data_IF_161784049178
#
_entry.id   IF_161784049178
#
_cell.length_a   1.000
_cell.length_b   1.000
_cell.length_c   1.000
_cell.angle_alpha   90.00
_cell.angle_beta   90.00
_cell.angle_gamma   90.00
#
_symmetry.space_group_name_H-M   'P 1'
#
loop_
_entity.id
_entity.type
_entity.pdbx_description
1 polymer ?
#
# COMPACT_ATOMS: atom_id res chain seq x y z
N UNK A 1 -20.74 14.81 -14.17
CA UNK A 1 -19.90 16.30 -13.30
C UNK A 1 -19.16 15.57 -12.40
N UNK A 2 -17.73 15.23 -13.34
CA UNK A 2 -16.74 14.97 -12.70
C UNK A 2 -15.96 16.19 -12.12
N UNK A 3 -15.99 15.86 -10.88
CA UNK A 3 -15.14 17.11 -9.96
C UNK A 3 -13.42 16.13 -9.53
N UNK A 4 -12.99 15.74 -9.80
CA UNK A 4 -11.54 15.57 -10.21
C UNK A 4 -10.70 16.72 -9.63
N UNK A 5 -10.46 16.74 -8.06
CA UNK A 5 -9.62 17.29 -6.98
C UNK A 5 -8.19 17.01 -7.13
N UNK A 6 -7.70 17.22 -8.25
CA UNK A 6 -6.56 17.35 -8.65
C UNK A 6 -5.76 18.13 -7.37
N UNK A 7 -5.50 17.62 -6.27
CA UNK A 7 -4.81 18.51 -5.19
C UNK A 7 -3.63 18.21 -5.49
N UNK A 8 -2.33 18.27 -6.71
CA UNK A 8 -0.99 18.75 -6.35
C UNK A 8 -0.33 19.92 -5.96
N UNK A 9 -0.92 20.52 -4.59
CA UNK A 9 -0.39 21.38 -4.03
C UNK A 9 0.75 21.06 -4.20
N UNK A 10 1.86 22.30 -4.38
CA UNK A 10 2.97 22.78 -4.31
C UNK A 10 3.63 22.06 -3.06
N UNK A 11 4.14 20.84 -2.14
CA UNK A 11 4.78 20.48 -1.33
C UNK A 11 5.70 21.24 -0.54
N UNK A 12 5.14 21.63 0.32
CA UNK A 12 6.18 21.61 1.85
C UNK A 12 6.45 20.54 2.35
N UNK A 13 7.28 19.88 2.15
CA UNK A 13 7.73 18.51 3.09
C UNK A 13 7.15 18.67 4.64
N UNK A 14 5.97 18.54 4.97
CA UNK A 14 5.19 18.79 6.16
C UNK A 14 5.69 17.92 6.92
N UNK A 15 7.18 17.42 7.60
CA UNK A 15 7.54 16.66 8.19
C UNK A 15 6.26 16.24 9.41
N UNK A 16 6.86 15.08 10.35
CA UNK A 16 6.17 14.42 10.98
C UNK A 16 5.74 15.81 12.37
N UNK A 17 4.32 16.04 12.65
CA UNK A 17 4.48 16.91 14.15
C UNK A 17 4.66 15.76 14.67
N UNK A 18 4.37 16.68 16.22
CA UNK A 18 4.66 16.08 17.72
C UNK A 18 3.81 15.63 18.02
N UNK A 19 2.04 15.59 18.09
CA UNK A 19 1.11 14.84 18.16
C UNK A 19 1.33 13.54 17.52
N UNK A 20 1.50 13.29 16.24
CA UNK A 20 1.54 12.31 15.01
C UNK A 20 3.08 10.99 15.50
N UNK A 21 4.07 11.74 16.36
CA UNK A 21 5.17 11.04 16.70
C UNK A 21 4.79 10.52 18.17
N UNK A 22 3.84 11.02 18.88
CA UNK A 22 3.64 10.72 20.59
C UNK A 22 2.05 9.68 20.25
N UNK A 23 1.30 9.62 19.27
CA UNK A 23 0.06 8.88 18.90
C UNK A 23 0.33 7.80 18.32
N UNK A 24 1.42 7.16 18.58
CA UNK A 24 1.99 5.35 18.31
C UNK A 24 2.99 4.94 18.80
N UNK A 25 3.53 4.99 20.14
CA UNK A 25 4.67 4.87 20.29
C UNK A 25 5.30 3.58 20.59
N UNK A 26 4.03 2.47 20.14
CA UNK A 26 4.47 1.10 20.02
C UNK A 26 5.00 0.74 18.78
N UNK A 27 5.16 1.85 17.90
CA UNK A 27 6.26 2.00 16.39
C UNK A 27 7.76 1.68 17.34
N UNK A 28 8.08 2.82 18.02
CA UNK A 28 9.28 2.71 18.05
C UNK A 28 9.71 1.94 19.20
N UNK A 29 9.21 1.28 19.94
CA UNK A 29 9.43 -0.33 21.07
C UNK A 29 9.21 -1.23 20.09
N UNK A 30 8.77 -1.34 18.33
CA UNK A 30 8.85 -2.56 17.83
C UNK A 30 10.46 -3.09 17.76
N UNK A 31 10.95 -3.96 17.87
CA UNK A 31 12.19 -3.82 17.52
C UNK A 31 12.61 -4.53 15.80
N UNK A 32 11.11 -4.79 15.75
CA UNK A 32 11.63 -5.17 13.89
C UNK A 32 10.80 -4.40 13.24
N UNK A 33 10.71 -2.74 13.61
CA UNK A 33 10.60 -1.83 12.78
C UNK A 33 11.81 -1.30 12.95
N UNK A 34 12.04 -0.17 11.28
CA UNK A 34 13.14 0.18 11.47
C UNK A 34 12.64 1.80 11.57
N UNK A 35 13.68 2.83 11.72
CA UNK A 35 13.07 4.20 12.11
C UNK A 35 12.10 4.86 11.04
N UNK A 36 12.50 4.65 9.24
CA UNK A 36 11.92 5.14 8.48
C UNK A 36 10.00 4.46 7.79
N UNK A 37 10.72 3.32 8.71
CA UNK A 37 8.56 2.30 8.60
C UNK A 37 7.90 2.94 9.49
N UNK A 38 8.14 3.12 10.79
CA UNK A 38 8.15 3.74 11.90
C UNK A 38 7.33 5.08 11.00
N UNK A 39 8.54 6.15 10.84
CA UNK A 39 7.91 7.20 10.27
C UNK A 39 6.66 7.04 9.36
N UNK A 40 6.98 6.33 8.11
CA UNK A 40 5.93 6.15 7.24
C UNK A 40 4.89 6.11 7.47
N UNK A 41 4.31 4.82 8.59
CA UNK A 41 3.18 4.45 9.48
C UNK A 41 2.71 5.83 9.74
N UNK A 42 3.37 6.32 10.34
CA UNK A 42 2.66 8.01 10.93
C UNK A 42 2.61 8.94 10.58
N UNK A 43 3.49 9.06 8.54
CA UNK A 43 2.74 10.31 7.97
C UNK A 43 1.97 9.49 7.44
N UNK A 44 1.46 8.47 6.74
CA UNK A 44 0.47 7.49 6.28
C UNK A 44 -1.11 7.65 7.06
N UNK A 45 -0.66 8.12 8.23
CA UNK A 45 -1.88 8.35 9.40
C UNK A 45 -2.19 10.30 9.37
N UNK A 46 -1.06 10.52 9.86
CA UNK A 46 -1.27 12.37 9.80
C UNK A 46 -1.64 12.55 8.18
N UNK A 47 -1.52 11.91 7.67
CA UNK A 47 -1.58 12.87 6.03
C UNK A 47 -2.82 11.89 5.26
N UNK A 48 -3.49 10.60 6.39
CA UNK A 48 -4.65 9.92 5.04
C UNK A 48 -3.97 9.30 4.01
N UNK A 49 -2.95 9.05 3.86
CA UNK A 49 -2.26 8.76 3.09
C UNK A 49 -2.18 7.48 2.38
N UNK A 50 -1.56 6.75 0.99
CA UNK A 50 -1.22 5.29 1.11
C UNK A 50 -0.39 5.12 2.12
N UNK A 51 0.07 3.91 2.08
CA UNK A 51 1.18 3.25 2.68
C UNK A 51 1.55 1.79 1.84
N UNK A 52 2.90 2.30 1.24
CA UNK A 52 3.23 1.55 0.92
C UNK A 52 4.10 0.16 1.66
N UNK A 53 3.99 -1.02 2.12
CA UNK A 53 5.21 -1.49 2.91
C UNK A 53 5.28 -3.66 2.10
N UNK A 54 6.75 -3.76 2.01
CA UNK A 54 6.86 -4.59 1.53
C UNK A 54 7.16 -6.09 2.63
N UNK A 55 7.75 -5.28 4.26
CA UNK A 55 8.15 -6.51 5.40
C UNK A 55 7.16 -6.28 5.93
N UNK A 56 6.95 -7.67 6.90
CA UNK A 56 5.78 -8.58 7.42
C UNK A 56 5.47 -7.84 8.71
N UNK A 57 6.62 -7.44 9.80
CA UNK A 57 6.41 -6.72 10.48
C UNK A 57 6.28 -5.64 10.96
N UNK A 58 6.37 -4.41 9.49
CA UNK A 58 5.61 -3.27 9.42
C UNK A 58 4.27 -3.32 8.78
N UNK A 59 4.07 -4.39 8.02
CA UNK A 59 3.12 -4.91 7.74
C UNK A 59 1.71 -4.91 8.94
N UNK A 60 2.14 -5.47 9.81
CA UNK A 60 1.47 -5.96 10.91
C UNK A 60 1.43 -4.60 11.63
N UNK A 61 2.44 -3.83 12.28
CA UNK A 61 2.24 -2.30 12.86
C UNK A 61 1.35 -1.53 11.76
N UNK A 62 1.81 -1.45 10.97
CA UNK A 62 0.71 -0.45 10.03
C UNK A 62 -1.03 -0.79 10.03
N UNK A 63 -1.59 -1.83 10.18
CA UNK A 63 -2.41 -2.82 10.60
C UNK A 63 -2.84 -2.57 12.01
N UNK A 64 -2.60 -2.51 12.68
CA UNK A 64 -2.32 -1.97 14.49
C UNK A 64 -2.84 -0.45 14.32
N UNK A 65 -1.97 0.22 13.88
CA UNK A 65 -2.52 1.74 13.98
C UNK A 65 -3.36 2.16 12.85
N UNK A 66 -4.09 1.11 12.37
CA UNK A 66 -5.77 1.22 11.61
C UNK A 66 -5.23 1.62 9.73
N UNK A 67 -4.20 1.18 9.58
CA UNK A 67 -3.88 1.49 8.10
C UNK A 67 -4.15 0.05 7.79
N UNK A 68 -4.33 0.22 6.13
CA UNK A 68 -4.47 -0.66 5.15
C UNK A 68 -3.51 -1.01 4.33
N UNK A 69 -2.12 -1.36 4.67
CA UNK A 69 -1.27 -1.17 3.81
C UNK A 69 -1.41 -2.49 2.41
N UNK A 70 -0.54 -1.51 1.43
CA UNK A 70 -0.69 -2.14 0.30
C UNK A 70 1.15 -2.77 0.20
N UNK A 71 0.47 -3.69 -0.33
CA UNK A 71 2.02 -4.67 -0.63
C UNK A 71 2.33 -4.42 -2.32
N UNK A 72 3.48 -4.85 -3.32
CA UNK A 72 3.30 -4.78 -4.62
C UNK A 72 2.46 -5.43 -5.24
N UNK A 73 1.31 -6.76 -5.41
CA UNK A 73 0.39 -7.17 -5.77
C UNK A 73 -0.66 -6.14 -5.65
N UNK A 74 -1.04 -5.23 -4.69
CA UNK A 74 -1.88 -4.86 -4.38
C UNK A 74 -1.70 -3.08 -5.21
N UNK A 75 -0.33 -3.38 -5.46
CA UNK A 75 0.01 -1.72 -6.41
C UNK A 75 -0.12 -2.06 -7.70
N UNK A 76 0.02 -3.53 -8.28
CA UNK A 76 -0.68 -4.12 -9.60
C UNK A 76 -2.15 -4.35 -9.80
N UNK A 77 -2.81 -4.28 -9.05
CA UNK A 77 -4.25 -4.46 -8.40
C UNK A 77 -4.94 -3.23 -8.80
N UNK A 78 -4.10 -2.11 -7.91
CA UNK A 78 -5.00 -0.93 -7.75
C UNK A 78 -4.15 -0.07 -9.56
N UNK A 79 -3.26 -0.31 -9.58
CA UNK A 79 -3.33 -0.07 -11.44
C UNK A 79 -3.95 -0.60 -12.39
N UNK A 80 -4.26 -1.64 -11.95
CA UNK A 80 -5.20 -2.42 -13.61
C UNK A 80 -6.81 -1.77 -13.19
N UNK A 81 -7.24 -1.60 -11.56
CA UNK A 81 -8.71 -1.04 -11.10
C UNK A 81 -8.86 0.01 -11.98
N UNK A 82 -7.48 1.43 -12.07
CA UNK A 82 -7.43 2.51 -12.62
C UNK A 82 -7.45 2.61 -13.72
N UNK A 83 -7.22 1.46 -14.47
CA UNK A 83 -7.56 1.23 -15.69
C UNK A 83 -5.77 1.52 -16.53
N UNK A 84 -4.55 1.59 -15.74
CA UNK A 84 -3.14 1.97 -16.32
C UNK A 84 -2.49 0.30 -17.15
N UNK A 85 -3.65 -0.56 -16.51
CA UNK A 85 -2.77 -1.92 -17.39
C UNK A 85 -4.08 -2.93 -17.13
N UNK A 86 -4.48 -3.85 -18.25
CA UNK A 86 -5.50 -4.50 -18.51
C UNK A 86 -5.39 -5.91 -17.57
N UNK A 87 -6.24 -6.89 -17.48
CA UNK A 87 -5.90 -7.96 -16.75
C UNK A 87 -4.58 -9.14 -17.25
N UNK A 88 -4.71 -8.98 -18.25
CA UNK A 88 -3.53 -9.60 -19.19
C UNK A 88 -2.24 -9.45 -18.93
N UNK A 89 -2.28 -7.96 -18.73
CA UNK A 89 -0.86 -7.13 -17.92
C UNK A 89 -0.43 -7.28 -16.56
N UNK A 90 -1.42 -7.48 -16.05
CA UNK A 90 -1.70 -7.68 -14.18
C UNK A 90 -1.19 -8.97 -14.36
N UNK A 91 -1.42 -10.00 -14.92
CA UNK A 91 -1.29 -11.74 -14.97
C UNK A 91 0.29 -11.72 -15.15
N UNK A 92 0.98 -11.18 -16.87
CA UNK A 92 2.32 -11.38 -16.73
C UNK A 92 3.19 -10.63 -16.07
N UNK A 93 2.77 -9.72 -14.81
CA UNK A 93 3.42 -8.59 -13.77
C UNK A 93 3.32 -9.72 -12.62
N UNK A 94 2.60 -9.91 -12.59
CA UNK A 94 2.29 -11.26 -11.27
C UNK A 94 3.13 -12.45 -12.07
N UNK A 95 3.50 -13.01 -13.21
CA UNK A 95 4.12 -14.35 -13.21
C UNK A 95 5.17 -13.81 -13.08
N UNK A 96 5.92 -12.94 -13.63
CA UNK A 96 7.79 -11.97 -13.99
C UNK A 96 7.78 -11.91 -12.33
N UNK A 97 7.24 -11.78 -11.33
CA UNK A 97 7.84 -11.22 -9.94
C UNK A 97 7.79 -12.57 -9.41
N UNK A 98 6.83 -13.66 -9.53
CA UNK A 98 6.64 -15.11 -9.24
C UNK A 98 8.01 -15.65 -9.90
N UNK A 99 8.43 -15.86 -11.48
CA UNK A 99 9.59 -15.90 -11.87
C UNK A 99 11.11 -15.31 -11.05
N UNK A 100 10.87 -14.30 -10.72
CA UNK A 100 12.40 -13.44 -10.05
C UNK A 100 12.12 -13.66 -8.09
N UNK A 101 11.31 -15.00 -7.92
CA UNK A 101 11.58 -15.73 -6.73
C UNK A 101 10.93 -14.57 -6.15
N UNK A 102 9.25 -13.53 -6.20
CA UNK A 102 8.67 -13.24 -5.40
C UNK A 102 8.62 -14.13 -4.22
N UNK A 103 7.88 -13.70 -3.16
CA UNK A 103 7.19 -14.39 -2.05
C UNK A 103 6.00 -13.94 -2.26
N UNK A 104 5.11 -14.82 -2.36
CA UNK A 104 3.68 -14.50 -2.28
C UNK A 104 2.66 -15.75 -1.59
N UNK A 105 1.70 -15.85 -0.29
CA UNK A 105 1.01 -17.08 -0.30
C UNK A 105 -0.11 -17.18 -1.05
N UNK A 106 -0.29 -18.12 -1.80
CA UNK A 106 -1.31 -18.51 -2.90
C UNK A 106 -2.68 -18.08 -2.38
N UNK A 107 -3.23 -17.59 -1.36
CA UNK A 107 -4.13 -17.05 -1.01
C UNK A 107 -4.57 -15.66 -1.55
N UNK A 108 -3.08 -14.83 -1.04
CA UNK A 108 -3.25 -13.35 -1.51
C UNK A 108 -3.50 -13.41 -3.40
N UNK A 109 -2.40 -14.48 -3.68
CA UNK A 109 -2.35 -14.24 -5.28
C UNK A 109 -3.85 -14.63 -6.12
N UNK A 110 -4.59 -15.60 -5.47
CA UNK A 110 -5.93 -15.86 -5.67
C UNK A 110 -7.07 -14.59 -5.47
N UNK A 111 -6.77 -14.09 -4.03
CA UNK A 111 -7.27 -13.06 -3.86
C UNK A 111 -7.66 -11.83 -5.10
N UNK A 112 -5.95 -11.54 -5.47
CA UNK A 112 -5.41 -10.44 -6.23
C UNK A 112 -6.37 -10.23 -7.62
N UNK A 113 -6.30 -11.95 -8.22
CA UNK A 113 -6.91 -12.19 -9.30
C UNK A 113 -8.42 -12.51 -9.36
N UNK A 114 -9.30 -12.73 -8.12
CA UNK A 114 -10.51 -12.44 -8.36
C UNK A 114 -11.09 -10.95 -7.83
N UNK A 115 -10.37 -10.32 -7.62
CA UNK A 115 -10.75 -8.87 -7.63
C UNK A 115 -10.85 -7.97 -8.74
N UNK A 116 -9.34 -8.58 -9.51
CA UNK A 116 -8.92 -8.12 -10.72
C UNK A 116 -10.17 -8.66 -11.89
N UNK A 117 -10.45 -9.72 -11.93
CA UNK A 117 -11.51 -10.04 -12.33
C UNK A 117 -13.13 -9.45 -12.73
N UNK A 118 -13.08 -9.10 -11.39
CA UNK A 118 -14.42 -8.29 -10.85
C UNK A 118 -14.57 -7.11 -11.46
N UNK A 119 -13.45 -6.06 -11.20
CA UNK A 119 -13.27 -4.85 -12.16
C UNK A 119 -13.61 -5.10 -13.38
N UNK A 120 -13.24 -5.93 -14.18
CA UNK A 120 -13.48 -6.06 -15.64
C UNK A 120 -15.15 -6.31 -15.64
N UNK A 121 -15.92 -6.98 -15.08
CA UNK A 121 -17.33 -7.31 -15.20
C UNK A 121 -18.32 -5.78 -14.57
N UNK A 122 -17.84 -5.13 -14.03
CA UNK A 122 -18.28 -4.05 -13.69
C UNK A 122 -17.85 -2.86 -14.23
N UNK A 123 -17.00 -2.49 -15.25
CA UNK A 123 -16.69 -1.79 -16.07
C UNK A 123 -17.60 -1.66 -17.31
#
# INVERSE_FOLDING_TARGET
PTSSRGLLASGSCAGLDEEARRAYPFLDENPKLDVGEAESIRLARQFSGLLIVDDAGARTAAKIAGLTPLGTLGVLARAHREGLIQLGGLERCVADLLASGFRVVAEVYREVLARAKEYERRG
#
